data_IF_995351571946
#
_entry.id   IF_995351571946
#
_cell.length_a   1.000
_cell.length_b   1.000
_cell.length_c   1.000
_cell.angle_alpha   90.00
_cell.angle_beta   90.00
_cell.angle_gamma   90.00
#
_symmetry.space_group_name_H-M   'P 1'
#
loop_
_entity.id
_entity.type
_entity.pdbx_description
1 polymer ?
#
# COMPACT_ATOMS: atom_id res chain seq x y z
N UNK A 1 8.25 -6.16 -20.60
CA UNK A 1 6.79 -5.84 -20.19
C UNK A 1 6.02 -5.18 -20.89
N UNK A 2 5.12 -5.70 -21.53
CA UNK A 2 4.15 -5.38 -22.89
C UNK A 2 3.20 -3.95 -22.62
N UNK A 3 3.66 -3.75 -24.12
CA UNK A 3 2.62 -2.73 -24.44
C UNK A 3 1.74 -3.12 -25.04
N UNK A 4 0.39 -2.96 -24.14
CA UNK A 4 -0.52 -3.71 -24.79
C UNK A 4 -1.94 -2.30 -23.70
N UNK A 5 -2.67 -1.70 -23.87
CA UNK A 5 -4.05 -1.56 -23.75
C UNK A 5 -4.95 -2.16 -23.98
N UNK A 6 -5.46 -3.10 -22.66
CA UNK A 6 -6.53 -4.37 -22.64
C UNK A 6 -7.43 -3.36 -21.57
N UNK A 7 -8.58 -3.65 -21.77
CA UNK A 7 -9.77 -3.69 -20.36
C UNK A 7 -8.92 -3.76 -19.44
N UNK A 8 -9.30 -2.67 -18.19
CA UNK A 8 -8.85 -2.78 -16.97
C UNK A 8 -8.92 -4.01 -15.88
N UNK A 9 -8.23 -4.99 -16.72
CA UNK A 9 -8.19 -6.21 -16.08
C UNK A 9 -8.26 -6.95 -14.41
N UNK A 10 -8.05 -5.35 -13.47
CA UNK A 10 -7.79 -5.74 -11.66
C UNK A 10 -9.14 -5.47 -11.32
N UNK A 11 -10.19 -4.66 -12.08
CA UNK A 11 -11.17 -4.93 -11.43
C UNK A 11 -12.33 -6.24 -10.91
N UNK A 12 -11.83 -7.37 -11.34
CA UNK A 12 -12.18 -8.53 -11.67
C UNK A 12 -11.81 -9.67 -10.90
N UNK A 13 -10.66 -9.18 -9.99
CA UNK A 13 -9.90 -10.69 -9.52
C UNK A 13 -9.75 -10.57 -7.76
N UNK A 14 -9.93 -11.66 -7.03
CA UNK A 14 -10.24 -11.65 -5.88
C UNK A 14 -9.19 -11.34 -4.99
N UNK A 15 -7.84 -10.73 -5.35
CA UNK A 15 -6.38 -10.67 -5.05
C UNK A 15 -5.75 -11.36 -6.00
N UNK A 16 -4.35 -10.71 -5.67
CA UNK A 16 -2.59 -10.88 -6.61
C UNK A 16 -2.20 -12.01 -5.84
N UNK A 17 -0.73 -12.62 -6.38
CA UNK A 17 -0.29 -13.59 -5.97
C UNK A 17 0.49 -12.81 -4.40
N UNK A 18 0.79 -11.25 -4.54
CA UNK A 18 1.25 -10.77 -2.97
C UNK A 18 0.23 -10.67 -2.12
N UNK A 19 -0.73 -10.25 -2.46
CA UNK A 19 -2.08 -10.19 -1.24
C UNK A 19 -2.27 -11.28 -1.20
N UNK A 20 -2.09 -12.23 -1.13
CA UNK A 20 -2.45 -14.26 -0.37
C UNK A 20 -1.39 -14.33 0.03
N UNK A 21 0.00 -13.49 -0.13
CA UNK A 21 1.34 -13.39 0.73
C UNK A 21 1.36 -12.67 2.14
N UNK A 22 1.09 -11.00 1.40
CA UNK A 22 0.42 -10.41 2.98
C UNK A 22 -0.21 -10.85 3.55
N UNK A 23 -1.18 -11.38 3.19
CA UNK A 23 -2.49 -12.40 4.50
C UNK A 23 -2.13 -13.17 4.63
N UNK A 24 -1.48 -14.15 4.44
CA UNK A 24 -0.44 -15.30 5.35
C UNK A 24 0.25 -14.87 5.82
N UNK A 25 1.28 -13.49 5.69
CA UNK A 25 2.09 -13.40 6.50
C UNK A 25 1.66 -12.73 8.09
N UNK A 26 0.63 -11.60 7.46
CA UNK A 26 0.06 -10.75 8.75
C UNK A 26 -0.47 -11.40 9.59
N UNK A 27 -0.90 -12.61 9.25
CA UNK A 27 -1.89 -13.56 9.76
C UNK A 27 -1.06 -14.78 11.12
N UNK A 28 0.18 -14.98 10.75
CA UNK A 28 1.29 -15.54 11.19
C UNK A 28 2.20 -14.96 12.22
N UNK A 29 2.28 -13.66 11.68
CA UNK A 29 3.10 -12.30 12.38
C UNK A 29 2.66 -11.18 12.12
N UNK A 30 1.67 -10.35 12.88
CA UNK A 30 1.02 -9.09 12.45
C UNK A 30 2.32 -8.27 12.48
N UNK A 31 2.51 -7.34 11.86
CA UNK A 31 3.41 -6.21 11.39
C UNK A 31 2.83 -4.75 12.24
N UNK A 32 3.44 -4.01 12.94
CA UNK A 32 3.12 -2.81 13.52
C UNK A 32 3.05 -1.76 12.49
N UNK A 33 3.84 -1.88 11.22
CA UNK A 33 3.88 -0.77 9.69
C UNK A 33 4.46 -1.39 8.73
N UNK A 34 3.84 -1.30 7.55
CA UNK A 34 3.91 -1.70 6.16
C UNK A 34 4.24 -0.92 5.11
N UNK A 35 4.85 -1.02 4.63
CA UNK A 35 4.75 -0.04 3.18
C UNK A 35 4.64 -0.69 1.71
N UNK A 36 4.12 -0.27 0.72
CA UNK A 36 4.05 -0.87 -0.62
C UNK A 36 4.36 0.09 -1.47
N UNK A 37 5.06 -0.14 -2.88
CA UNK A 37 5.41 0.08 -3.90
C UNK A 37 4.45 -0.19 -4.88
N UNK A 38 4.28 0.85 -5.98
CA UNK A 38 3.02 0.39 -7.07
C UNK A 38 1.54 0.15 -6.51
N UNK A 39 1.72 0.88 -5.50
CA UNK A 39 0.22 0.88 -4.89
C UNK A 39 -0.80 1.92 -5.54
N UNK A 40 -1.57 1.57 -6.26
CA UNK A 40 -2.48 2.40 -7.21
C UNK A 40 -3.78 2.85 -6.07
N UNK A 41 -4.05 1.33 -5.49
CA UNK A 41 -5.32 1.17 -4.82
C UNK A 41 -5.42 1.08 -3.47
N UNK A 42 -5.24 1.69 -2.57
CA UNK A 42 -5.06 1.63 -0.89
C UNK A 42 -6.23 0.60 -0.57
N UNK A 43 -7.47 1.25 -0.78
CA UNK A 43 -8.84 0.40 -0.37
C UNK A 43 -8.72 -0.99 -1.13
N UNK A 44 -8.72 -0.88 -2.10
CA UNK A 44 -8.17 -1.95 -3.12
C UNK A 44 -7.55 -3.71 -2.43
N UNK A 45 -5.98 -3.22 -1.95
CA UNK A 45 -5.52 -3.73 -1.20
C UNK A 45 -5.56 -4.00 0.58
N UNK A 46 -5.95 -3.15 1.01
CA UNK A 46 -6.48 -3.71 2.49
C UNK A 46 -8.04 -4.63 2.74
N UNK A 47 -8.91 -4.48 1.37
CA UNK A 47 -9.84 -6.10 1.13
C UNK A 47 -9.45 -6.90 0.91
N UNK A 48 -8.42 -6.67 -0.08
CA UNK A 48 -8.02 -8.35 -0.55
C UNK A 48 -6.49 -8.95 -0.13
N UNK A 49 -6.02 -8.01 0.83
CA UNK A 49 -5.32 -8.85 1.75
C UNK A 49 -5.76 -9.17 3.19
N UNK A 50 -7.14 -8.93 3.23
CA UNK A 50 -7.52 -8.91 4.52
C UNK A 50 -7.14 -7.90 5.96
N UNK A 51 -6.69 -6.99 5.17
CA UNK A 51 -6.38 -6.35 6.75
C UNK A 51 -7.22 -5.41 7.00
N UNK A 52 -8.61 -5.16 6.39
CA UNK A 52 -9.17 -4.22 6.93
C UNK A 52 -9.87 -3.86 8.67
N UNK A 53 -9.58 -5.34 9.44
CA UNK A 53 -9.87 -5.30 10.41
C UNK A 53 -8.54 -4.53 11.46
N UNK A 54 -7.46 -4.67 10.90
CA UNK A 54 -6.71 -4.50 12.25
C UNK A 54 -5.73 -3.06 11.96
N UNK A 55 -5.72 -2.81 10.32
CA UNK A 55 -4.79 -1.76 9.71
C UNK A 55 -5.68 -0.57 9.35
N UNK A 56 -4.68 0.70 9.19
CA UNK A 56 -5.31 1.92 8.67
C UNK A 56 -4.74 1.81 7.55
N UNK A 57 -4.88 1.95 6.32
CA UNK A 57 -4.15 2.42 5.07
C UNK A 57 -4.29 3.65 4.62
N UNK A 58 -3.53 4.22 3.94
CA UNK A 58 -3.47 5.24 3.01
C UNK A 58 -2.41 5.48 2.04
N UNK A 59 -2.69 5.87 0.72
CA UNK A 59 -2.01 6.41 -0.43
C UNK A 59 -1.72 7.64 -0.28
N UNK A 60 -0.11 7.98 -0.77
CA UNK A 60 0.17 9.17 -1.19
C UNK A 60 0.75 8.59 -2.96
N UNK A 61 0.26 8.84 -4.17
CA UNK A 61 0.83 8.77 -4.90
C UNK A 61 0.55 7.22 -5.52
N UNK A 62 1.88 6.59 -5.85
CA UNK A 62 1.69 4.95 -5.79
C UNK A 62 2.65 4.16 -4.83
N UNK A 63 2.53 5.05 -3.67
CA UNK A 63 2.96 4.69 -2.15
C UNK A 63 1.47 4.74 -1.42
N UNK A 64 1.09 3.32 -1.05
CA UNK A 64 0.77 3.22 0.36
C UNK A 64 1.66 2.54 1.44
N UNK A 65 1.20 3.51 2.79
CA UNK A 65 1.34 3.01 4.11
C UNK A 65 0.27 2.21 5.19
N UNK A 66 0.38 1.45 5.62
CA UNK A 66 -0.57 1.02 6.68
C UNK A 66 0.25 0.73 8.44
N UNK A 67 -0.61 1.05 9.08
CA UNK A 67 -0.25 0.63 10.81
C UNK A 67 -1.19 0.12 11.28
N UNK A 68 -0.64 -0.85 11.87
CA UNK A 68 -2.12 -1.41 13.21
C UNK A 68 -2.52 -0.66 14.21
N UNK A 69 -3.89 -0.45 13.93
CA UNK A 69 -4.77 0.24 14.94
C UNK A 69 -4.70 0.00 16.16
N UNK A 70 -4.43 -1.42 16.26
CA UNK A 70 -4.66 -1.57 18.22
C UNK A 70 -3.61 -1.14 19.35
N UNK A 71 -2.59 -1.21 18.28
CA UNK A 71 -1.35 -0.61 19.29
C UNK A 71 -0.98 1.30 18.84
N UNK A 72 -1.17 1.66 17.69
CA UNK A 72 -0.48 3.10 17.26
C UNK A 72 -2.12 4.10 16.63
N UNK A 73 -1.70 5.12 17.26
CA UNK A 73 -2.99 6.04 16.33
C UNK A 73 -1.69 7.14 15.33
N UNK A 74 -2.23 7.36 14.68
CA UNK A 74 -2.02 8.11 13.54
C UNK A 74 -1.45 9.29 14.04
N UNK A 75 -0.68 10.51 14.24
CA UNK A 75 -0.36 11.77 14.79
C UNK A 75 -0.45 12.38 13.52
N UNK A 76 0.76 12.14 12.57
CA UNK A 76 0.71 12.80 11.39
C UNK A 76 1.32 11.91 10.33
N UNK A 77 0.85 12.68 9.19
CA UNK A 77 1.59 11.85 7.75
C UNK A 77 1.85 12.84 6.61
N UNK A 78 2.79 12.59 5.54
CA UNK A 78 2.80 13.64 4.44
C UNK A 78 3.83 12.24 3.21
N UNK A 79 4.12 13.40 3.03
CA UNK A 79 5.04 13.08 1.34
C UNK A 79 5.72 14.13 0.93
N UNK A 80 7.32 14.03 0.73
CA UNK A 80 7.92 15.31 -0.17
C UNK A 80 8.33 14.04 -1.19
N UNK A 81 9.42 14.82 -1.95
CA UNK A 81 9.53 14.91 -3.38
C UNK A 81 11.43 14.58 -2.79
N UNK A 82 11.87 13.37 -3.31
CA UNK A 82 13.47 13.32 -3.05
C UNK A 82 14.12 12.86 -4.13
N UNK A 83 13.81 12.94 -5.63
CA UNK A 83 14.34 12.81 -6.72
C UNK A 83 13.52 13.29 -7.51
N UNK A 84 14.06 13.49 -8.60
CA UNK A 84 13.45 12.97 -10.28
C UNK A 84 14.25 12.32 -10.90
N UNK A 85 12.54 11.24 -11.45
CA UNK A 85 13.42 10.88 -12.43
C UNK A 85 13.38 10.88 -13.81
N UNK A 86 14.01 10.89 -14.95
CA UNK A 86 13.64 11.75 -15.79
C UNK A 86 13.27 10.72 -17.18
N UNK A 87 13.11 9.60 -16.68
CA UNK A 87 12.32 8.46 -17.32
C UNK A 87 10.57 8.55 -16.07
N UNK A 88 10.54 8.11 -14.90
CA UNK A 88 9.36 8.26 -14.62
C UNK A 88 9.26 9.10 -13.45
N UNK A 89 9.67 10.33 -13.65
CA UNK A 89 9.00 11.24 -12.98
C UNK A 89 9.59 11.15 -11.41
N UNK A 90 8.83 12.27 -10.51
CA UNK A 90 9.32 12.66 -9.53
C UNK A 90 9.21 11.29 -8.57
N UNK A 91 9.90 11.42 -7.34
CA UNK A 91 9.85 10.00 -6.45
C UNK A 91 9.39 10.15 -5.07
N UNK A 92 8.62 9.72 -4.55
CA UNK A 92 8.05 10.12 -3.61
C UNK A 92 8.61 9.48 -2.05
N UNK A 93 8.84 10.21 -1.35
CA UNK A 93 9.21 9.43 0.10
C UNK A 93 7.82 9.70 1.16
N UNK A 94 7.28 9.19 1.43
CA UNK A 94 5.73 8.86 2.11
C UNK A 94 6.48 8.72 3.17
N UNK A 95 5.94 9.50 4.81
CA UNK A 95 5.93 9.28 6.12
C UNK A 95 4.80 9.36 7.02
N UNK A 96 5.08 8.86 7.87
CA UNK A 96 4.06 9.01 9.27
C UNK A 96 4.67 8.51 10.31
N UNK A 97 4.04 9.31 11.13
CA UNK A 97 4.32 9.74 12.95
C UNK A 97 3.13 8.66 13.73
N UNK A 98 3.60 7.85 13.97
CA UNK A 98 2.81 7.06 15.34
C UNK A 98 2.92 7.43 16.89
N UNK A 99 1.81 7.43 17.69
CA UNK A 99 1.76 7.30 18.84
C UNK A 99 1.61 6.26 19.51
#
# INVERSE_FOLDING_TARGET
FDKGQGPVGHLAIKGNAATKLISKAIRSTPYDVLGFTECEDEQWLLSHAGMAAEYTIFRDRACCMAYRTRLWTLVERGVNYVADDARFGMRPAQWMRLR
#
